data_IF_563822496418
#
_entry.id   IF_563822496418
#
_cell.length_a   1.000
_cell.length_b   1.000
_cell.length_c   1.000
_cell.angle_alpha   90.00
_cell.angle_beta   90.00
_cell.angle_gamma   90.00
#
_symmetry.space_group_name_H-M   'P 1'
#
loop_
_entity.id
_entity.type
_entity.pdbx_description
1 polymer ?
#
# COMPACT_ATOMS: atom_id res chain seq x y z
N UNK A 1 13.63 2.88 2.18
CA UNK A 1 12.27 2.60 1.88
C UNK A 1 11.29 3.68 1.33
N UNK A 2 11.37 4.88 2.11
CA UNK A 2 10.73 6.16 2.45
C UNK A 2 10.35 6.60 0.36
N UNK A 3 10.89 6.41 -0.46
CA UNK A 3 10.64 6.65 -2.23
C UNK A 3 10.04 5.86 -2.20
N UNK A 4 9.98 4.36 -2.00
CA UNK A 4 9.20 3.08 -2.58
C UNK A 4 7.91 3.25 -1.92
N UNK A 5 7.81 3.77 -0.83
CA UNK A 5 6.44 4.17 -0.40
C UNK A 5 5.96 5.49 -0.66
N UNK A 6 6.37 6.31 -0.91
CA UNK A 6 5.66 7.69 -1.51
C UNK A 6 5.12 7.60 -2.59
N UNK A 7 5.81 6.25 -3.84
CA UNK A 7 5.62 5.62 -5.22
C UNK A 7 4.54 4.88 -5.09
N UNK A 8 4.22 4.41 -3.75
CA UNK A 8 3.38 3.38 -3.62
C UNK A 8 1.74 4.07 -3.44
N UNK A 9 1.72 5.39 -2.47
CA UNK A 9 1.15 6.58 -2.36
C UNK A 9 0.60 7.17 -3.70
N UNK A 10 1.84 7.85 -4.37
CA UNK A 10 1.17 8.72 -5.64
C UNK A 10 0.66 7.90 -6.29
N UNK A 11 0.83 6.23 -6.73
CA UNK A 11 -0.22 5.58 -7.96
C UNK A 11 -1.53 5.29 -6.94
N UNK A 12 -1.70 5.10 -6.03
CA UNK A 12 -2.68 5.28 -5.06
C UNK A 12 -3.54 6.08 -5.49
N UNK A 13 -3.15 7.33 -5.19
CA UNK A 13 -4.33 8.87 -6.11
C UNK A 13 -4.14 9.17 -7.20
N UNK A 14 -3.43 8.57 -8.00
CA UNK A 14 -3.41 8.53 -9.45
C UNK A 14 -4.66 7.77 -9.71
N UNK A 15 -4.61 6.42 -9.12
CA UNK A 15 -5.80 5.55 -9.78
C UNK A 15 -6.61 6.19 -9.26
N UNK A 16 -7.31 7.11 -8.50
CA UNK A 16 -8.93 7.57 -8.34
C UNK A 16 -9.51 8.26 -9.21
N UNK A 17 -8.73 8.77 -10.08
CA UNK A 17 -9.39 9.01 -11.95
C UNK A 17 -9.36 7.68 -12.44
N UNK A 18 -10.24 8.08 -13.85
CA UNK A 18 -10.04 6.79 -14.73
C UNK A 18 -9.49 6.37 -15.51
N UNK A 19 -9.00 5.48 -15.26
CA UNK A 19 -7.61 4.86 -16.18
C UNK A 19 -7.83 3.32 -16.70
N UNK A 20 -7.05 3.20 -17.46
CA UNK A 20 -7.14 1.92 -18.16
C UNK A 20 -6.94 0.59 -17.21
N UNK A 21 -7.44 -0.46 -17.30
CA UNK A 21 -7.78 -1.32 -16.52
C UNK A 21 -6.35 -2.04 -16.68
N UNK A 22 -5.12 -1.95 -17.22
CA UNK A 22 -3.74 -2.89 -16.90
C UNK A 22 -3.04 -1.35 -15.97
N UNK A 23 -3.66 0.20 -15.54
CA UNK A 23 -3.29 0.76 -14.38
C UNK A 23 -3.33 -0.06 -13.38
N UNK A 24 -4.66 -0.46 -13.20
CA UNK A 24 -4.93 -1.15 -11.70
C UNK A 24 -4.26 -2.39 -11.66
N UNK A 25 -4.26 -3.43 -12.34
CA UNK A 25 -3.08 -4.40 -12.45
C UNK A 25 -1.50 -3.86 -11.97
N UNK A 26 -1.14 -2.50 -12.70
CA UNK A 26 0.28 -2.02 -12.09
C UNK A 26 0.27 -1.74 -10.66
N UNK A 27 -0.87 -1.17 -10.71
CA UNK A 27 -1.21 -0.58 -8.98
C UNK A 27 -0.94 -1.64 -7.85
N UNK A 28 -1.76 -2.64 -8.47
CA UNK A 28 -1.49 -4.04 -7.13
C UNK A 28 -0.24 -5.03 -7.45
N UNK A 29 0.15 -5.07 -8.01
CA UNK A 29 2.02 -5.04 -8.05
C UNK A 29 2.74 -4.13 -7.32
N UNK A 30 2.48 -3.09 -7.61
CA UNK A 30 3.26 -2.18 -6.52
C UNK A 30 2.86 -1.56 -5.67
N UNK A 31 1.78 -1.63 -4.57
CA UNK A 31 1.21 -1.58 -3.51
C UNK A 31 1.42 -2.69 -2.72
N UNK A 32 1.41 -4.23 -3.49
CA UNK A 32 1.66 -5.39 -2.99
C UNK A 32 2.99 -5.82 -2.35
N UNK A 33 3.88 -5.34 -3.19
CA UNK A 33 5.59 -5.27 -3.07
C UNK A 33 5.73 -4.26 -1.79
N UNK A 34 5.22 -3.11 -2.22
CA UNK A 34 5.55 -1.83 -1.00
C UNK A 34 4.81 -2.60 0.52
N UNK A 35 3.71 -3.06 0.53
CA UNK A 35 3.27 -3.20 1.83
C UNK A 35 4.04 -5.04 2.86
N UNK A 36 4.55 -5.96 1.55
CA UNK A 36 5.00 -6.87 2.21
C UNK A 36 6.62 -6.38 2.32
N UNK A 37 7.40 -5.43 1.61
CA UNK A 37 8.44 -4.61 2.59
C UNK A 37 7.71 -3.87 3.60
N UNK A 38 7.24 -3.49 3.78
CA UNK A 38 6.73 -3.14 4.94
C UNK A 38 6.50 -4.25 6.51
N UNK A 39 5.86 -4.84 5.93
CA UNK A 39 5.58 -6.09 6.82
C UNK A 39 6.96 -7.38 7.24
N UNK A 40 7.68 -7.39 6.02
CA UNK A 40 9.31 -8.13 6.43
C UNK A 40 9.86 -7.11 7.17
N UNK A 41 9.88 -5.82 7.03
CA UNK A 41 11.15 -4.74 8.08
C UNK A 41 10.31 -4.53 9.44
N UNK A 42 8.95 -5.13 9.44
CA UNK A 42 8.57 -4.51 10.85
C UNK A 42 8.27 -5.96 11.50
N UNK A 43 8.45 -6.95 10.63
CA UNK A 43 8.42 -8.48 11.70
C UNK A 43 9.00 -8.32 12.73
N UNK A 44 10.62 -7.56 12.57
CA UNK A 44 12.11 -8.01 13.23
C UNK A 44 11.51 -7.62 14.60
N UNK A 45 10.00 -6.70 14.78
CA UNK A 45 9.47 -6.35 16.21
C UNK A 45 8.61 -7.14 16.32
N UNK A 46 8.53 -8.07 16.50
CA UNK A 46 7.11 -9.27 15.84
C UNK A 46 5.85 -8.60 15.35
N UNK A 47 4.68 -9.08 16.08
CA UNK A 47 3.40 -8.97 15.56
C UNK A 47 3.05 -7.27 15.77
N UNK A 48 3.57 -6.47 15.26
CA UNK A 48 2.92 -5.13 15.41
C UNK A 48 1.65 -4.41 15.03
N UNK A 49 1.25 -3.00 14.91
CA UNK A 49 0.06 -2.53 14.62
C UNK A 49 0.41 -2.31 12.91
N UNK A 50 1.53 -1.88 12.82
CA UNK A 50 1.89 -1.89 11.12
C UNK A 50 1.81 -3.13 10.64
N UNK A 51 2.63 -4.45 11.22
CA UNK A 51 2.43 -5.61 10.04
C UNK A 51 1.00 -5.82 10.07
N UNK A 52 0.57 -6.01 10.60
CA UNK A 52 -1.00 -5.98 10.99
C UNK A 52 -2.00 -5.57 9.58
N UNK A 53 -1.43 -4.23 9.57
CA UNK A 53 -2.25 -3.33 8.77
C UNK A 53 -1.69 -3.67 7.28
N UNK A 54 -0.36 -3.35 7.10
CA UNK A 54 0.41 -4.04 5.39
C UNK A 54 0.04 -5.10 5.26
N UNK A 55 0.04 -6.12 6.51
CA UNK A 55 -0.43 -7.79 5.92
C UNK A 55 -1.72 -7.55 5.36
N UNK A 56 -2.66 -6.97 6.00
CA UNK A 56 -3.20 -6.96 5.40
C UNK A 56 -4.04 -6.10 4.04
N UNK A 57 -3.38 -4.98 3.18
CA UNK A 57 -3.36 -4.28 2.10
C UNK A 57 -2.27 -5.14 1.36
N UNK A 58 -1.42 -6.05 1.41
CA UNK A 58 -0.83 -7.20 0.70
C UNK A 58 -1.91 -8.15 0.15
N UNK A 59 -2.73 -8.47 0.97
CA UNK A 59 -3.71 -9.64 0.91
C UNK A 59 -5.08 -8.77 -0.06
N UNK A 60 -4.70 -7.60 0.16
CA UNK A 60 -6.39 -6.97 -0.66
C UNK A 60 -6.17 -6.56 -2.30
N UNK A 61 -4.49 -5.71 -1.79
CA UNK A 61 -3.93 -5.73 -3.54
C UNK A 61 -3.33 -6.37 -4.48
N UNK A 62 -3.41 -7.72 -3.88
CA UNK A 62 -2.75 -8.85 -4.34
C UNK A 62 -2.82 -9.44 -6.12
N UNK A 63 -1.90 -9.35 -6.71
CA UNK A 63 -2.42 -9.33 -7.94
C UNK A 63 -2.79 -10.93 -8.81
N UNK A 64 -2.59 -11.77 -8.03
CA UNK A 64 -2.32 -12.83 -7.60
C UNK A 64 -3.93 -13.39 -7.15
N UNK A 65 -4.82 -12.62 -6.59
CA UNK A 65 -5.51 -13.60 -6.38
C UNK A 65 -6.61 -12.21 -6.39
N UNK A 66 -7.20 -11.68 -7.34
CA UNK A 66 -7.95 -9.66 -7.05
C UNK A 66 -9.52 -10.43 -6.71
N UNK A 67 -9.63 -9.38 -5.68
CA UNK A 67 -10.50 -9.16 -5.06
C UNK A 67 -11.65 -8.09 -5.81
N UNK A 68 -12.64 -8.23 -6.13
CA UNK A 68 -13.63 -8.11 -7.12
C UNK A 68 -14.36 -7.49 -6.36
N UNK A 69 -14.05 -5.71 -6.45
CA UNK A 69 -15.49 -4.95 -6.08
C UNK A 69 -16.63 -4.79 -6.81
N UNK A 70 -17.33 -5.03 -7.02
CA UNK A 70 -18.50 -4.52 -8.21
C UNK A 70 -18.69 -3.32 -8.75
N UNK A 71 -18.22 -2.45 -7.42
CA UNK A 71 -18.12 -0.69 -8.04
C UNK A 71 -16.50 -0.31 -7.73
N UNK A 72 -16.09 0.18 -8.76
CA UNK A 72 -14.94 1.14 -8.86
C UNK A 72 -15.13 2.37 -7.71
N UNK A 73 -16.41 2.53 -7.37
CA UNK A 73 -16.53 3.77 -5.91
C UNK A 73 -15.88 2.83 -5.20
N UNK A 74 -16.41 1.77 -4.70
CA UNK A 74 -15.86 1.18 -3.39
C UNK A 74 -14.56 1.01 -3.53
N UNK A 75 -13.61 1.11 -4.47
CA UNK A 75 -12.00 0.65 -4.37
C UNK A 75 -11.49 2.31 -4.21
N UNK A 76 -12.39 3.61 -4.20
CA UNK A 76 -12.09 5.01 -4.26
C UNK A 76 -11.72 5.26 -2.38
N UNK A 77 -12.25 4.73 -1.76
CA UNK A 77 -12.02 4.76 -0.41
C UNK A 77 -10.67 4.07 0.00
N UNK A 78 -10.76 2.91 -0.55
CA UNK A 78 -9.47 1.90 0.11
C UNK A 78 -8.50 2.76 -0.62
N UNK A 79 -8.23 2.99 -1.50
CA UNK A 79 -6.96 3.56 -1.77
C UNK A 79 -6.40 4.82 -1.71
N UNK A 80 -7.59 5.72 -1.34
CA UNK A 80 -7.17 6.72 -0.21
C UNK A 80 -6.94 6.51 1.00
N UNK A 81 -7.61 5.70 1.87
CA UNK A 81 -6.95 4.90 3.05
C UNK A 81 -5.60 4.67 3.07
N UNK A 82 -5.51 3.69 2.12
CA UNK A 82 -4.25 2.66 1.80
C UNK A 82 -2.91 3.88 1.27
N UNK A 83 -3.40 4.76 0.50
CA UNK A 83 -2.69 5.80 0.51
C UNK A 83 -2.28 7.07 1.10
N UNK A 84 -3.02 7.19 2.63
CA UNK A 84 -2.79 7.64 3.09
C UNK A 84 -1.75 7.40 4.78
N UNK A 85 -2.01 5.24 4.95
CA UNK A 85 -1.02 4.93 5.50
C UNK A 85 0.48 4.33 4.66
N UNK A 86 0.76 4.46 3.23
CA UNK A 86 1.80 4.48 3.06
C UNK A 86 2.52 6.05 3.20
N UNK A 87 2.01 6.80 2.99
CA UNK A 87 2.44 8.47 3.42
C UNK A 87 2.91 8.33 5.02
N UNK A 88 1.95 7.99 6.18
CA UNK A 88 2.39 7.88 7.52
C UNK A 88 3.23 7.18 7.89
N UNK A 89 3.69 5.97 6.89
CA UNK A 89 4.66 5.00 7.29
C UNK A 89 5.77 5.38 7.05
N UNK A 90 5.84 6.36 5.77
CA UNK A 90 6.98 7.15 4.75
C UNK A 90 7.77 7.77 5.55
N UNK A 91 6.53 8.40 6.68
CA UNK A 91 8.25 9.31 7.51
C UNK A 91 7.75 9.18 8.88
N UNK A 92 7.36 7.99 9.48
CA UNK A 92 7.47 7.24 10.77
C UNK A 92 8.83 6.74 10.61
N UNK A 93 9.26 6.11 9.57
CA UNK A 93 10.57 5.40 9.15
C UNK A 93 11.99 6.56 9.32
N UNK A 94 11.74 8.00 9.19
CA UNK A 94 12.81 8.92 9.31
C UNK A 94 13.45 8.70 10.60
N UNK A 95 12.49 8.57 11.85
CA UNK A 95 12.89 8.91 13.33
C UNK A 95 14.17 7.69 13.70
N UNK A 96 13.93 6.66 13.28
CA UNK A 96 15.00 5.58 13.24
C UNK A 96 16.12 6.02 12.78
N UNK A 97 16.73 6.69 11.65
CA UNK A 97 18.20 7.18 11.25
C UNK A 97 18.55 8.16 12.05
N UNK A 98 18.58 8.76 12.83
CA UNK A 98 18.47 9.60 13.91
C UNK A 98 19.06 9.63 14.84
N UNK A 99 19.26 8.65 15.36
CA UNK A 99 19.61 7.90 16.86
C UNK A 99 20.62 6.96 16.98
#
# INVERSE_FOLDING_TARGET
>A
MKILLLLCAGLLFIGLIDLPIGYYTLLRIVVTIGSVAVVVTEFENGLNFWVIVFGLLAILFNPLIPIYLNDKSAWMPIDIVAGILFIIKSFINQKTQEQ
#
